data_IF_614038161561
#
_entry.id   IF_614038161561
#
_cell.length_a   1.000
_cell.length_b   1.000
_cell.length_c   1.000
_cell.angle_alpha   90.00
_cell.angle_beta   90.00
_cell.angle_gamma   90.00
#
_symmetry.space_group_name_H-M   'P 1'
#
loop_
_entity.id
_entity.type
_entity.pdbx_description
1 polymer ?
#
# COMPACT_ATOMS: atom_id res chain seq x y z
N UNK A 1 72.71 28.37 -20.13
CA UNK A 1 72.56 27.64 -19.00
C UNK A 1 72.64 27.95 -17.75
N UNK A 2 71.23 27.37 -17.52
CA UNK A 2 70.98 27.62 -15.77
C UNK A 2 70.14 26.21 -15.60
N UNK A 3 70.77 25.95 -14.80
CA UNK A 3 70.19 24.24 -13.84
C UNK A 3 68.96 24.89 -13.20
N UNK A 4 67.98 24.21 -12.63
CA UNK A 4 67.44 23.70 -11.44
C UNK A 4 67.14 22.48 -11.61
N UNK A 5 67.03 21.88 -10.28
CA UNK A 5 66.50 20.05 -9.87
C UNK A 5 65.07 20.40 -9.26
N UNK A 6 64.57 19.35 -9.59
CA UNK A 6 63.42 18.35 -9.30
C UNK A 6 62.99 18.48 -7.98
N UNK A 7 61.25 18.57 -7.49
CA UNK A 7 60.96 17.57 -6.21
C UNK A 7 59.56 17.01 -7.02
N UNK A 8 60.13 15.38 -6.92
CA UNK A 8 58.65 14.72 -7.09
C UNK A 8 57.91 14.88 -5.89
N UNK A 9 56.44 14.58 -5.48
CA UNK A 9 55.96 13.96 -4.50
C UNK A 9 54.33 14.25 -4.93
N UNK A 10 53.82 12.91 -5.08
CA UNK A 10 52.63 12.27 -4.51
C UNK A 10 50.97 13.40 -4.85
N UNK A 11 50.52 12.21 -5.22
CA UNK A 11 49.85 11.27 -5.64
C UNK A 11 48.27 11.25 -5.09
N UNK A 12 47.26 11.67 -5.59
CA UNK A 12 45.63 11.84 -4.99
C UNK A 12 44.88 11.18 -5.81
N UNK A 13 45.01 9.73 -6.01
CA UNK A 13 43.88 8.72 -5.94
C UNK A 13 42.57 9.75 -5.60
N UNK A 14 42.17 10.33 -6.99
CA UNK A 14 40.50 10.17 -7.25
C UNK A 14 39.63 9.11 -7.21
N UNK A 15 39.72 8.29 -5.97
CA UNK A 15 38.83 7.35 -6.06
C UNK A 15 37.96 7.66 -5.57
N UNK A 16 36.84 8.34 -6.89
CA UNK A 16 35.20 8.25 -6.77
C UNK A 16 34.75 6.90 -6.06
N UNK A 17 34.56 6.77 -4.84
CA UNK A 17 33.83 5.95 -3.85
C UNK A 17 32.78 6.12 -4.70
N UNK A 18 32.67 5.00 -5.26
CA UNK A 18 30.56 5.03 -5.69
C UNK A 18 30.20 4.80 -4.19
N UNK A 19 29.42 5.31 -3.62
CA UNK A 19 28.92 5.51 -2.55
C UNK A 19 27.55 4.73 -3.27
N UNK A 20 27.68 3.43 -3.47
CA UNK A 20 25.93 2.98 -3.97
C UNK A 20 25.14 2.80 -2.76
N UNK A 21 24.13 3.63 -3.25
CA UNK A 21 22.93 3.99 -2.43
C UNK A 21 22.84 2.46 -1.98
N UNK A 22 22.87 2.23 -0.74
CA UNK A 22 21.97 0.60 -0.18
C UNK A 22 20.75 1.30 -0.55
N UNK A 23 19.86 0.42 -1.87
CA UNK A 23 18.67 0.25 -1.89
C UNK A 23 18.17 -0.53 -1.42
N UNK A 24 18.18 0.10 0.31
CA UNK A 24 16.80 -0.53 0.93
C UNK A 24 15.86 -1.44 -0.25
N UNK A 25 15.93 -2.71 -0.37
CA UNK A 25 14.84 -3.63 -0.99
C UNK A 25 13.79 -3.42 -0.66
N UNK A 26 13.32 -2.08 -1.26
CA UNK A 26 11.58 -2.21 -1.19
C UNK A 26 10.67 -2.87 -1.08
N UNK A 27 10.14 -3.53 0.43
CA UNK A 27 9.75 -4.52 0.61
C UNK A 27 8.40 -4.31 -0.14
N UNK A 28 8.41 -4.73 -1.59
CA UNK A 28 6.86 -4.60 -2.04
C UNK A 28 5.83 -5.86 -1.32
N UNK A 29 4.97 -5.36 -0.78
CA UNK A 29 4.18 -6.33 -0.80
C UNK A 29 3.54 -6.97 -1.78
N UNK A 30 3.57 -8.53 -1.32
CA UNK A 30 3.09 -9.05 -2.30
C UNK A 30 1.39 -9.31 -2.31
N UNK A 31 0.87 -9.22 -1.12
CA UNK A 31 -0.41 -8.87 -0.83
C UNK A 31 -1.03 -8.12 0.27
N UNK A 32 -2.31 -7.58 0.26
CA UNK A 32 -2.58 -6.70 1.07
C UNK A 32 -2.27 -7.25 2.59
N UNK A 33 -2.45 -8.81 2.48
CA UNK A 33 -2.51 -9.01 4.23
C UNK A 33 -0.77 -8.62 4.67
N UNK A 34 -0.29 -8.67 3.62
CA UNK A 34 1.31 -8.19 4.34
C UNK A 34 1.38 -7.21 4.94
N UNK A 35 0.50 -6.19 4.90
CA UNK A 35 0.59 -4.82 5.38
C UNK A 35 -0.39 -4.22 6.22
N UNK A 36 -2.29 -4.49 6.01
CA UNK A 36 -2.83 -3.98 6.36
C UNK A 36 -3.98 -5.12 7.71
N UNK A 37 -4.35 -4.77 8.50
CA UNK A 37 -4.66 -5.97 9.37
C UNK A 37 -6.10 -6.41 9.34
N UNK A 38 -6.31 -7.22 8.01
CA UNK A 38 -7.53 -7.63 7.46
C UNK A 38 -8.47 -8.54 8.68
N UNK A 39 -7.49 -9.42 9.60
CA UNK A 39 -8.09 -9.44 11.02
C UNK A 39 -8.85 -8.49 11.73
N UNK A 40 -8.70 -8.22 11.55
CA UNK A 40 -8.79 -6.60 12.96
C UNK A 40 -10.00 -5.63 12.20
N UNK A 41 -10.38 -6.00 11.07
CA UNK A 41 -11.63 -5.41 10.76
C UNK A 41 -12.78 -6.01 11.43
N UNK A 42 -13.90 -5.09 12.00
CA UNK A 42 -15.04 -5.29 13.12
C UNK A 42 -16.07 -5.26 11.99
N UNK A 43 -16.25 -3.82 11.08
CA UNK A 43 -17.61 -3.95 10.11
C UNK A 43 -16.42 -3.21 8.83
N UNK A 44 -17.38 -3.43 7.79
CA UNK A 44 -17.29 -2.51 6.36
C UNK A 44 -18.02 -2.37 6.36
N UNK A 45 -18.69 -0.40 6.19
CA UNK A 45 -19.77 0.34 5.37
C UNK A 45 -19.52 0.27 4.01
N UNK A 46 -20.66 -0.46 3.55
CA UNK A 46 -20.38 0.20 1.84
C UNK A 46 -21.23 1.25 1.47
N UNK A 47 -21.25 2.45 0.87
CA UNK A 47 -21.48 3.34 0.54
C UNK A 47 -21.05 3.38 -0.91
N UNK A 48 -22.54 3.53 -1.66
CA UNK A 48 -22.75 3.17 -3.20
C UNK A 48 -24.07 3.76 -3.98
N UNK A 49 -24.65 3.55 -4.94
CA UNK A 49 -25.34 4.26 -5.64
C UNK A 49 -26.65 3.84 -4.61
N UNK A 50 -27.18 2.72 -4.15
CA UNK A 50 -28.23 2.43 -3.25
C UNK A 50 -28.04 3.03 -1.69
N UNK A 51 -27.07 3.87 -1.56
CA UNK A 51 -26.92 4.39 0.21
C UNK A 51 -25.41 3.48 0.84
N UNK A 52 -26.33 4.10 2.16
CA UNK A 52 -25.28 3.27 2.95
C UNK A 52 -25.74 1.89 3.58
N UNK A 53 -25.05 0.95 3.99
CA UNK A 53 -25.20 -0.26 4.00
C UNK A 53 -23.67 -1.11 4.03
N UNK A 54 -24.02 -1.78 5.46
CA UNK A 54 -23.61 -2.53 6.89
C UNK A 54 -23.17 -3.93 6.46
N UNK A 55 -21.99 -4.38 5.88
CA UNK A 55 -21.81 -6.09 5.89
C UNK A 55 -22.10 -6.22 6.46
N UNK A 56 -23.15 -7.73 6.31
CA UNK A 56 -23.48 -9.01 7.28
C UNK A 56 -22.30 -9.07 7.64
N UNK A 57 -22.20 -10.29 8.65
CA UNK A 57 -20.90 -10.95 9.69
C UNK A 57 -21.06 -12.21 8.45
N UNK A 58 -21.64 -12.87 7.53
CA UNK A 58 -20.99 -13.70 6.13
C UNK A 58 -20.01 -13.05 5.17
N UNK A 59 -20.87 -11.50 4.85
CA UNK A 59 -20.35 -11.01 3.82
C UNK A 59 -18.94 -10.51 4.21
N UNK A 60 -18.85 -10.16 5.31
CA UNK A 60 -17.23 -9.73 6.24
C UNK A 60 -16.53 -10.39 6.09
N UNK A 61 -17.23 -11.98 6.62
CA UNK A 61 -16.15 -13.12 6.50
C UNK A 61 -15.44 -13.32 4.94
N UNK A 62 -16.61 -13.52 4.05
CA UNK A 62 -16.49 -13.36 2.12
C UNK A 62 -15.35 -12.00 1.99
N UNK A 63 -15.33 -11.25 2.28
CA UNK A 63 -14.38 -10.10 1.54
C UNK A 63 -13.23 -10.33 2.63
N UNK A 64 -13.12 -10.17 3.72
CA UNK A 64 -11.98 -10.54 4.29
C UNK A 64 -11.18 -11.79 3.67
N UNK A 65 -11.90 -12.78 3.46
CA UNK A 65 -10.87 -14.02 2.62
C UNK A 65 -10.11 -13.25 1.35
N UNK A 66 -11.34 -12.82 0.68
CA UNK A 66 -10.41 -11.96 -0.92
C UNK A 66 -9.40 -10.82 -0.58
N UNK A 67 -9.92 -10.16 0.36
CA UNK A 67 -8.61 -9.13 0.66
C UNK A 67 -7.33 -9.49 1.41
N UNK A 68 -7.59 -10.75 1.84
CA UNK A 68 -6.17 -11.51 2.23
C UNK A 68 -5.23 -12.14 1.30
N UNK A 69 -5.86 -12.03 -0.05
CA UNK A 69 -5.23 -12.58 -1.22
C UNK A 69 -5.44 -11.84 -2.08
N UNK A 70 -5.79 -10.17 -1.53
CA UNK A 70 -6.10 -9.70 -2.95
C UNK A 70 -3.96 -8.61 -3.62
N UNK A 71 -3.97 -8.81 -4.44
CA UNK A 71 -2.80 -8.67 -4.90
C UNK A 71 -2.25 -7.10 -5.10
N UNK A 72 -0.95 -6.71 -4.76
CA UNK A 72 -0.38 -5.40 -5.13
C UNK A 72 -0.33 -5.30 -6.27
N UNK A 73 -1.31 -3.92 -7.33
CA UNK A 73 -1.50 -3.91 -8.71
C UNK A 73 -0.99 -2.85 -8.77
N UNK A 74 0.35 -2.13 -7.83
CA UNK A 74 0.70 -0.76 -8.32
C UNK A 74 0.10 0.30 -7.26
N UNK A 75 0.17 1.79 -7.85
CA UNK A 75 -0.53 2.40 -7.26
C UNK A 75 -1.96 3.30 -7.27
N UNK A 76 -2.63 4.22 -7.23
CA UNK A 76 -3.92 4.52 -7.88
C UNK A 76 -4.16 4.11 -9.44
N UNK A 77 -4.75 3.51 -9.69
CA UNK A 77 -5.00 3.02 -10.89
C UNK A 77 -6.34 3.61 -11.39
N UNK A 78 -7.41 3.90 -10.52
CA UNK A 78 -8.23 4.67 -10.63
C UNK A 78 -9.04 5.87 -9.89
N UNK A 79 -9.30 6.68 -10.38
CA UNK A 79 -10.21 7.78 -9.45
C UNK A 79 -11.11 6.82 -8.60
N UNK A 80 -11.09 7.51 -7.37
CA UNK A 80 -12.88 7.22 -6.62
C UNK A 80 -14.17 7.31 -7.15
N UNK A 81 -14.95 6.30 -7.65
CA UNK A 81 -16.07 6.58 -8.12
C UNK A 81 -17.30 6.95 -7.59
N UNK A 82 -18.25 5.86 -7.29
CA UNK A 82 -19.06 5.66 -6.25
C UNK A 82 -19.55 5.15 -5.51
N UNK A 83 -18.26 4.21 -5.50
CA UNK A 83 -18.24 2.96 -4.46
C UNK A 83 -17.20 3.19 -3.29
N UNK A 84 -17.57 3.30 -1.79
CA UNK A 84 -17.06 4.19 -0.76
C UNK A 84 -16.84 2.59 0.07
N UNK A 85 -15.67 2.48 0.94
CA UNK A 85 -15.99 1.76 1.93
C UNK A 85 -15.01 2.23 2.81
N UNK A 86 -16.14 1.99 4.21
CA UNK A 86 -15.33 2.53 5.28
C UNK A 86 -15.52 1.29 6.47
N UNK A 87 -13.85 1.09 6.26
CA UNK A 87 -13.53 0.09 7.11
C UNK A 87 -13.74 0.57 8.87
N UNK A 88 -14.33 -0.62 9.73
CA UNK A 88 -13.97 -0.15 11.00
C UNK A 88 -12.85 -1.35 11.64
N UNK A 89 -11.96 -1.03 12.66
CA UNK A 89 -10.51 -2.00 12.75
C UNK A 89 -11.03 -2.48 14.20
N UNK A 90 -10.48 -3.47 14.90
CA UNK A 90 -10.59 -3.20 15.89
C UNK A 90 -9.66 -2.20 16.52
N UNK A 91 -9.53 -2.05 17.61
CA UNK A 91 -8.95 -0.79 18.47
C UNK A 91 -7.37 -1.84 18.21
N UNK A 92 -6.24 -0.65 17.37
CA UNK A 92 -5.15 -0.84 16.91
C UNK A 92 -4.35 0.58 17.52
N UNK A 93 -3.15 0.58 18.00
CA UNK A 93 -2.39 1.97 18.33
C UNK A 93 -1.51 2.41 16.71
N UNK A 94 -1.12 1.46 15.92
CA UNK A 94 -0.48 1.22 14.61
C UNK A 94 -1.18 1.85 13.31
N UNK A 95 -2.61 1.01 13.32
CA UNK A 95 -3.23 1.38 11.71
C UNK A 95 -3.83 2.88 11.82
N UNK A 96 -3.35 4.27 10.75
CA UNK A 96 -4.90 5.17 10.61
C UNK A 96 -5.07 4.42 9.35
N UNK A 97 -6.75 4.52 9.43
CA UNK A 97 -7.44 4.26 8.57
C UNK A 97 -7.12 5.44 7.43
N UNK A 98 -7.09 5.54 6.16
CA UNK A 98 -7.02 6.70 5.23
C UNK A 98 -8.22 6.75 4.28
N UNK A 99 -8.47 6.77 3.04
CA UNK A 99 -9.43 6.57 2.36
C UNK A 99 -9.50 5.40 1.32
N UNK A 100 -11.13 4.62 1.56
CA UNK A 100 -10.68 3.21 0.77
C UNK A 100 -12.23 3.51 0.13
N UNK A 101 -12.07 2.65 -1.21
CA UNK A 101 -12.95 2.28 -2.60
C UNK A 101 -12.65 1.35 -3.63
N UNK A 102 -13.70 0.86 -3.91
CA UNK A 102 -13.68 0.23 -4.73
C UNK A 102 -14.03 0.09 -6.67
N UNK A 103 -13.23 -0.41 -7.58
CA UNK A 103 -14.04 -0.32 -8.40
C UNK A 103 -13.52 -1.30 -9.72
N UNK A 104 -14.35 -2.17 -10.24
CA UNK A 104 -14.16 -3.36 -11.60
C UNK A 104 -13.76 -4.39 -10.18
N UNK A 105 -12.68 -5.19 -10.04
CA UNK A 105 -12.03 -5.78 -8.56
C UNK A 105 -11.29 -5.81 -8.46
N UNK A 106 -10.71 -4.35 -8.00
CA UNK A 106 -10.15 -3.42 -7.26
C UNK A 106 -10.03 -2.96 -6.08
N UNK A 107 -9.34 -2.55 -5.20
CA UNK A 107 -9.80 -2.12 -3.64
C UNK A 107 -8.89 -1.07 -3.69
N UNK A 108 -9.32 0.22 -3.65
CA UNK A 108 -7.81 1.60 -3.70
C UNK A 108 -7.61 1.81 -1.99
N UNK A 109 -6.29 2.36 -2.01
CA UNK A 109 -6.37 2.80 -0.60
C UNK A 109 -5.36 4.05 -0.53
N UNK A 110 -5.74 5.03 -0.16
CA UNK A 110 -4.99 6.20 -0.28
C UNK A 110 -5.12 6.88 1.27
N UNK A 111 -3.64 6.97 1.44
CA UNK A 111 -3.06 7.63 2.86
C UNK A 111 -3.42 6.60 3.80
N UNK A 112 -3.46 5.55 3.74
CA UNK A 112 -3.27 4.88 4.78
C UNK A 112 -2.34 4.50 5.78
N UNK A 113 -1.97 4.12 6.68
CA UNK A 113 -0.52 3.86 7.68
C UNK A 113 -0.92 2.47 7.98
N UNK A 114 0.35 1.61 7.90
CA UNK A 114 0.18 -0.41 7.70
C UNK A 114 0.20 -0.62 8.84
N UNK A 115 0.68 -1.85 9.04
CA UNK A 115 0.48 -2.38 10.87
C UNK A 115 2.22 -2.42 11.07
N UNK A 116 2.94 -1.88 9.79
CA UNK A 116 4.28 -1.38 10.07
C UNK A 116 4.88 -0.04 10.19
N UNK A 117 4.06 0.54 10.98
CA UNK A 117 3.60 2.19 11.02
C UNK A 117 3.98 3.03 9.77
N UNK A 118 4.36 2.69 8.21
CA UNK A 118 4.76 2.89 7.10
C UNK A 118 3.08 3.17 6.02
N UNK A 119 3.03 4.62 5.68
CA UNK A 119 1.68 5.52 4.85
C UNK A 119 2.11 4.43 3.42
N UNK A 120 1.03 3.92 3.08
CA UNK A 120 1.07 2.99 2.18
C UNK A 120 -0.38 3.96 1.20
N UNK A 121 -0.02 3.66 -0.15
CA UNK A 121 -1.20 4.12 -1.65
C UNK A 121 -0.94 3.24 -1.99
N UNK A 122 -2.43 2.50 -2.80
CA UNK A 122 -2.18 1.37 -3.93
C UNK A 122 -3.36 0.84 -4.24
N UNK A 123 -3.59 -0.42 -5.05
CA UNK A 123 -4.03 -0.34 -5.70
C UNK A 123 -4.35 -1.81 -5.25
N UNK A 124 -5.19 -2.88 -4.87
CA UNK A 124 -5.09 -4.26 -4.71
C UNK A 124 -6.00 -5.09 -5.13
N UNK A 125 -5.85 -5.88 -6.78
CA UNK A 125 -6.77 -6.73 -7.23
C UNK A 125 -7.21 -8.12 -6.34
N UNK A 126 -8.52 -8.10 -6.49
CA UNK A 126 -9.46 -9.60 -5.40
C UNK A 126 -9.34 -10.48 -6.46
N UNK A 127 -8.60 -11.38 -5.94
CA UNK A 127 -9.10 -12.57 -6.80
C UNK A 127 -10.52 -13.31 -7.03
N UNK A 128 -11.05 -12.49 -6.86
CA UNK A 128 -13.17 -12.72 -6.98
C UNK A 128 -13.45 -11.54 -6.50
N UNK A 129 -14.59 -11.36 -7.71
CA UNK A 129 -15.45 -9.90 -7.46
C UNK A 129 -16.05 -10.07 -6.59
N UNK A 130 -16.16 -8.68 -5.65
CA UNK A 130 -17.29 -8.86 -5.13
C UNK A 130 -18.17 -7.66 -5.56
N UNK A 131 -19.45 -8.14 -5.41
CA UNK A 131 -20.40 -7.22 -6.06
C UNK A 131 -21.00 -5.78 -5.16
N UNK A 132 -20.11 -4.83 -5.00
CA UNK A 132 -20.39 -3.50 -4.28
C UNK A 132 -21.19 -3.05 -4.88
N UNK A 133 -21.22 -2.58 -6.16
CA UNK A 133 -22.33 -1.56 -6.67
C UNK A 133 -23.67 -2.00 -6.70
N UNK A 134 -24.32 -3.17 -6.53
CA UNK A 134 -25.67 -3.75 -6.36
C UNK A 134 -26.17 -4.19 -4.99
N UNK A 135 -25.18 -3.70 -3.73
CA UNK A 135 -25.21 -4.20 -2.37
C UNK A 135 -25.92 -3.57 -1.76
N UNK A 136 -27.02 -3.91 -1.09
CA UNK A 136 -28.61 -3.64 -0.21
C UNK A 136 -28.70 -4.08 0.62
#
# INVERSE_FOLDING_TARGET
MKKSTYYISILACFLFSFITPNLEQDFEPKTLNDIFPIDNIESVMIENINGKHQLTKKELESLKKNLKLAKYAGGLIEKPGHIYLKFKLKQTKNVVLGYAYASRNYIHFENEIDKNNKQFTGSYKMPEKFNFDSYK
#
